data_IF_676643361686
#
_entry.id   IF_676643361686
#
_cell.length_a   1.000
_cell.length_b   1.000
_cell.length_c   1.000
_cell.angle_alpha   90.00
_cell.angle_beta   90.00
_cell.angle_gamma   90.00
#
_symmetry.space_group_name_H-M   'P 1'
#
loop_
_entity.id
_entity.type
_entity.pdbx_description
1 polymer ?
#
# COMPACT_ATOMS: atom_id res chain seq x y z
N UNK A 1 -0.06 14.01 2.92
CA UNK A 1 1.39 13.46 2.02
C UNK A 1 0.72 11.58 2.38
N UNK A 2 0.21 11.12 1.82
CA UNK A 2 0.25 9.65 1.86
C UNK A 2 1.28 8.53 1.25
N UNK A 3 2.01 7.50 2.18
CA UNK A 3 2.56 6.64 2.00
C UNK A 3 2.39 5.40 1.04
N UNK A 4 2.37 5.83 -0.28
CA UNK A 4 1.76 4.89 -1.66
C UNK A 4 2.49 5.28 -2.77
N UNK A 5 2.39 4.21 -3.62
CA UNK A 5 3.04 3.85 -4.92
C UNK A 5 4.55 4.07 -4.62
N UNK A 6 5.64 3.13 -3.94
CA UNK A 6 6.88 2.87 -4.14
C UNK A 6 6.56 2.39 -2.69
N UNK A 7 6.46 2.16 -1.59
CA UNK A 7 6.67 1.23 -0.20
C UNK A 7 6.59 -0.07 -0.34
N UNK A 8 7.61 -0.75 -1.31
CA UNK A 8 7.34 -2.00 -1.51
C UNK A 8 8.69 -2.63 -1.28
N UNK A 9 9.93 -1.79 -0.49
CA UNK A 9 10.99 -2.48 0.08
C UNK A 9 10.41 -2.69 1.60
N UNK A 10 10.72 -3.56 2.20
CA UNK A 10 10.94 -3.90 3.69
C UNK A 10 12.16 -4.39 4.51
N UNK A 11 12.75 -3.07 5.09
CA UNK A 11 13.88 -3.75 6.05
C UNK A 11 13.81 -5.17 6.82
N UNK A 12 14.81 -6.03 7.08
CA UNK A 12 14.82 -6.82 7.57
C UNK A 12 16.16 -6.88 8.89
N UNK A 13 15.76 -6.85 9.82
CA UNK A 13 17.10 -7.51 10.77
C UNK A 13 17.70 -7.97 10.42
N UNK A 14 17.53 -9.71 9.52
CA UNK A 14 18.36 -10.77 9.41
C UNK A 14 18.16 -10.74 8.19
N UNK A 15 19.67 -11.05 7.37
CA UNK A 15 19.46 -11.18 5.70
C UNK A 15 18.75 -12.97 5.53
N UNK A 16 18.75 -13.62 6.42
CA UNK A 16 18.21 -15.04 6.30
C UNK A 16 17.03 -14.86 7.50
N UNK A 17 15.85 -15.74 6.73
CA UNK A 17 14.99 -16.85 7.03
C UNK A 17 15.09 -18.04 7.63
N UNK A 18 14.76 -18.44 8.76
CA UNK A 18 14.66 -20.57 9.08
C UNK A 18 13.90 -20.32 9.24
N UNK A 19 12.90 -21.41 8.82
CA UNK A 19 11.97 -22.45 8.90
C UNK A 19 11.72 -23.79 8.74
N UNK A 20 11.53 -24.63 10.09
CA UNK A 20 11.70 -25.88 9.89
C UNK A 20 13.21 -26.90 9.81
N UNK A 21 13.99 -25.95 10.09
CA UNK A 21 15.42 -26.35 10.01
C UNK A 21 15.82 -26.08 8.04
N UNK A 22 15.48 -25.61 7.79
CA UNK A 22 15.42 -24.66 6.46
C UNK A 22 15.57 -23.12 6.01
N UNK A 23 17.01 -22.73 5.76
CA UNK A 23 17.39 -21.42 5.93
C UNK A 23 17.32 -20.84 4.52
N UNK A 24 16.51 -19.98 4.06
CA UNK A 24 16.27 -19.09 2.83
C UNK A 24 16.77 -17.47 3.16
N UNK A 25 16.94 -16.87 1.76
CA UNK A 25 16.96 -15.11 2.27
C UNK A 25 15.49 -14.64 2.52
N UNK A 26 15.53 -13.61 3.77
CA UNK A 26 14.73 -12.95 4.61
C UNK A 26 14.13 -12.48 2.86
N UNK A 27 12.70 -12.76 2.73
CA UNK A 27 11.98 -11.53 2.21
C UNK A 27 12.11 -10.32 2.41
N UNK A 28 12.33 -9.49 1.37
CA UNK A 28 12.57 -7.88 1.76
C UNK A 28 11.71 -7.23 0.74
N UNK A 29 10.45 -7.34 0.69
CA UNK A 29 9.50 -6.90 -0.30
C UNK A 29 9.36 -7.29 -2.00
N UNK A 30 8.45 -6.81 -2.26
CA UNK A 30 8.02 -6.99 -3.90
C UNK A 30 8.72 -6.80 -5.03
N UNK A 31 9.39 -5.59 -4.61
CA UNK A 31 10.29 -4.85 -5.60
C UNK A 31 12.09 -5.95 -5.26
N UNK A 32 12.19 -6.78 -4.37
CA UNK A 32 13.15 -7.42 -4.48
C UNK A 32 12.97 -9.05 -4.63
N UNK A 33 12.18 -9.63 -4.06
CA UNK A 33 11.78 -11.33 -3.82
C UNK A 33 10.79 -11.30 -3.41
N UNK A 34 9.93 -12.62 -3.45
CA UNK A 34 8.43 -12.97 -3.32
C UNK A 34 8.40 -13.33 -1.85
N UNK A 35 7.07 -13.09 -1.34
CA UNK A 35 6.84 -13.52 0.12
C UNK A 35 6.91 -14.96 0.32
N UNK A 36 6.55 -16.01 -0.61
CA UNK A 36 6.74 -17.11 -0.83
C UNK A 36 7.86 -17.71 0.13
N UNK A 37 7.55 -18.95 1.03
CA UNK A 37 8.71 -19.29 1.45
C UNK A 37 9.46 -20.39 0.62
N UNK A 38 10.09 -20.03 -0.57
CA UNK A 38 10.90 -21.32 -1.00
C UNK A 38 11.86 -20.41 -2.21
N UNK A 39 12.97 -21.25 -2.59
CA UNK A 39 14.16 -20.57 -2.59
C UNK A 39 13.86 -19.92 -4.23
N UNK A 40 13.03 -20.24 -4.99
CA UNK A 40 12.45 -19.55 -6.46
C UNK A 40 12.37 -18.32 -5.83
N UNK A 41 10.83 -18.27 -5.50
CA UNK A 41 10.59 -17.22 -4.89
C UNK A 41 11.60 -16.23 -3.92
N UNK A 42 12.61 -16.48 -3.07
CA UNK A 42 13.57 -15.46 -2.41
C UNK A 42 15.15 -15.61 -2.85
N UNK A 43 14.81 -15.64 -4.24
CA UNK A 43 15.91 -15.21 -4.93
C UNK A 43 15.59 -13.89 -5.56
N UNK A 44 16.57 -13.23 -5.38
CA UNK A 44 16.51 -11.78 -5.86
C UNK A 44 16.52 -11.63 -7.16
N UNK A 45 15.41 -11.02 -8.03
CA UNK A 45 15.14 -10.40 -9.71
C UNK A 45 15.02 -9.41 -9.68
N UNK A 46 15.80 -8.82 -10.70
CA UNK A 46 15.93 -7.20 -10.51
C UNK A 46 14.71 -6.84 -11.71
N UNK A 47 13.76 -7.98 -12.43
CA UNK A 47 12.88 -7.13 -12.74
C UNK A 47 12.14 -6.84 -12.60
N UNK A 48 12.17 -6.71 -10.84
CA UNK A 48 10.88 -6.79 -9.60
C UNK A 48 10.76 -4.88 -10.19
N UNK A 49 12.05 -4.75 -9.65
CA UNK A 49 12.23 -3.11 -9.74
C UNK A 49 11.16 -2.25 -10.87
N UNK A 50 11.53 -2.69 -12.05
CA UNK A 50 10.93 -2.58 -13.38
C UNK A 50 8.86 -2.62 -13.23
N UNK A 51 8.73 -3.58 -12.92
CA UNK A 51 7.19 -3.96 -12.25
C UNK A 51 6.76 -3.24 -11.35
N UNK A 52 7.78 -2.98 -9.93
CA UNK A 52 7.45 -1.72 -8.94
C UNK A 52 7.12 -0.58 -9.89
N UNK A 53 8.14 -0.02 -10.81
CA UNK A 53 7.91 0.93 -11.14
C UNK A 53 6.56 1.01 -11.49
N UNK A 54 6.16 0.26 -13.01
CA UNK A 54 5.07 0.31 -13.68
C UNK A 54 3.62 -0.03 -12.09
N UNK A 55 3.60 -0.27 -11.27
CA UNK A 55 2.97 -0.16 -10.57
C UNK A 55 2.26 1.13 -10.22
N UNK A 56 3.50 1.42 -9.61
CA UNK A 56 3.77 2.82 -8.96
C UNK A 56 3.42 3.96 -9.72
N UNK A 57 3.22 3.91 -11.02
CA UNK A 57 2.83 4.77 -11.89
C UNK A 57 1.23 4.79 -12.24
N UNK A 58 1.07 3.23 -12.54
CA UNK A 58 -0.78 3.30 -12.20
C UNK A 58 -1.21 3.84 -11.39
N UNK A 59 -0.77 3.67 -9.93
CA UNK A 59 -1.50 4.03 -9.02
C UNK A 59 -1.60 5.49 -8.99
N UNK A 60 -0.03 6.06 -9.01
CA UNK A 60 -0.01 8.08 -8.96
C UNK A 60 -0.91 8.13 -10.05
N UNK A 61 -1.30 7.60 -11.19
CA UNK A 61 -1.82 8.27 -12.61
C UNK A 61 -3.65 8.51 -12.18
N UNK A 62 -4.12 7.31 -11.71
CA UNK A 62 -5.32 7.59 -10.78
C UNK A 62 -5.46 7.92 -9.68
N UNK A 63 -4.82 8.19 -8.82
CA UNK A 63 -4.73 9.21 -7.88
C UNK A 63 -4.67 10.58 -8.07
N UNK A 64 -4.32 10.75 -9.46
CA UNK A 64 -4.21 12.03 -10.44
C UNK A 64 -5.73 12.37 -10.82
N UNK A 65 -5.79 11.30 -11.56
CA UNK A 65 -7.34 11.10 -12.19
C UNK A 65 -8.19 11.93 -11.47
N UNK A 66 -8.54 11.41 -10.10
CA UNK A 66 -9.04 11.70 -8.70
C UNK A 66 -9.00 12.49 -8.55
N UNK A 67 -8.07 13.28 -8.62
CA UNK A 67 -7.75 14.97 -7.93
C UNK A 67 -7.46 15.65 -8.64
N UNK A 68 -7.51 15.51 -10.35
CA UNK A 68 -8.18 16.69 -11.21
C UNK A 68 -9.34 16.23 -11.61
N UNK A 69 -10.20 15.10 -11.90
CA UNK A 69 -11.41 15.13 -11.57
C UNK A 69 -12.36 15.56 -10.41
N UNK A 70 -12.29 16.71 -9.81
CA UNK A 70 -12.31 16.58 -8.22
C UNK A 70 -13.66 17.25 -7.93
N UNK A 71 -14.53 17.73 -8.92
CA UNK A 71 -15.67 18.10 -8.42
C UNK A 71 -16.86 16.99 -7.85
N UNK A 72 -16.75 15.59 -8.74
CA UNK A 72 -17.77 14.82 -7.96
C UNK A 72 -16.86 13.85 -7.40
N UNK A 73 -15.33 13.83 -7.22
CA UNK A 73 -14.83 13.56 -5.76
C UNK A 73 -15.09 13.85 -4.81
N UNK A 74 -15.06 15.19 -4.44
CA UNK A 74 -15.09 16.00 -3.57
C UNK A 74 -16.66 15.75 -2.86
N UNK A 75 -17.56 15.95 -3.51
CA UNK A 75 -19.29 15.57 -3.34
C UNK A 75 -19.27 14.22 -2.42
N UNK A 76 -18.33 12.72 -2.72
CA UNK A 76 -18.83 11.83 -2.65
C UNK A 76 -17.34 12.09 -1.39
N UNK A 77 -16.23 12.19 -1.23
CA UNK A 77 -15.50 12.06 0.13
C UNK A 77 -16.66 12.38 1.27
N UNK A 78 -17.30 13.77 1.31
CA UNK A 78 -18.21 13.87 2.33
C UNK A 78 -19.52 13.39 2.60
N UNK A 79 -19.76 12.47 1.47
CA UNK A 79 -21.14 11.18 1.68
C UNK A 79 -20.25 10.51 2.53
N UNK A 80 -19.08 9.46 2.13
CA UNK A 80 -18.16 9.21 2.93
C UNK A 80 -17.81 9.48 4.19
N UNK A 81 -17.71 10.53 4.44
CA UNK A 81 -17.24 10.98 6.07
C UNK A 81 -18.58 11.32 7.05
N UNK A 82 -19.54 11.74 5.98
CA UNK A 82 -21.31 11.21 7.05
C UNK A 82 -21.54 10.01 7.06
N UNK A 83 -21.63 9.22 6.35
CA UNK A 83 -22.01 7.52 6.37
C UNK A 83 -21.19 7.23 7.02
N UNK A 84 -19.41 7.67 7.51
CA UNK A 84 -19.12 6.79 8.28
C UNK A 84 -19.45 7.35 10.19
N UNK A 85 -19.83 8.85 9.97
CA UNK A 85 -20.12 9.41 11.41
C UNK A 85 -21.39 9.20 11.77
N UNK A 86 -22.22 8.74 11.09
CA UNK A 86 -24.09 8.28 11.43
C UNK A 86 -23.56 6.40 12.42
N UNK A 87 -22.32 5.94 11.95
CA UNK A 87 -22.37 4.89 12.69
C UNK A 87 -21.44 4.71 13.94
N UNK A 88 -20.87 6.27 14.59
CA UNK A 88 -20.04 6.86 15.66
C UNK A 88 -20.69 7.23 17.00
N UNK A 89 -20.24 6.78 18.23
CA UNK A 89 -20.91 7.74 19.13
C UNK A 89 -20.15 9.12 19.06
N UNK A 90 -18.89 9.47 18.36
CA UNK A 90 -18.29 10.38 17.92
C UNK A 90 -19.01 11.82 16.76
N UNK A 91 -19.75 11.06 16.19
CA UNK A 91 -20.11 11.64 15.14
C UNK A 91 -21.35 12.79 15.36
N UNK A 92 -21.79 12.53 16.47
CA UNK A 92 -23.02 13.51 17.77
C UNK A 92 -22.07 14.84 17.52
N UNK A 93 -20.90 14.71 17.83
CA UNK A 93 -20.02 15.75 18.79
C UNK A 93 -19.84 16.83 17.44
N UNK A 94 -19.47 15.86 15.67
CA UNK A 94 -18.93 16.75 14.72
C UNK A 94 -20.27 17.79 14.10
N UNK A 95 -21.56 17.20 14.38
CA UNK A 95 -22.80 17.99 14.00
C UNK A 95 -23.02 19.17 14.73
N UNK A 96 -22.41 19.85 16.12
CA UNK A 96 -21.89 20.90 16.44
C UNK A 96 -21.43 21.91 16.11
N UNK A 97 -20.46 21.74 15.08
CA UNK A 97 -19.43 22.59 14.48
C UNK A 97 -19.50 22.77 13.19
N UNK A 98 -20.33 22.46 12.50
CA UNK A 98 -21.86 22.77 11.19
C UNK A 98 -22.35 23.84 11.45
#
# INVERSE_FOLDING_TARGET
>A
VGRMAGQFAKPRSDSFEEKNGVKLPSYRGDNINGDAFDAVSRTPDPQRMVRAYCQSVATLNLLRAFATGGYAAMQRVNQWNLDFMEQSEQGDRYHLLT
#
